data_IF_221755863710
#
_entry.id   IF_221755863710
#
_cell.length_a   1.000
_cell.length_b   1.000
_cell.length_c   1.000
_cell.angle_alpha   90.00
_cell.angle_beta   90.00
_cell.angle_gamma   90.00
#
_symmetry.space_group_name_H-M   'P 1'
#
loop_
_entity.id
_entity.type
_entity.pdbx_description
1 polymer ?
#
# COMPACT_ATOMS: atom_id res chain seq x y z
N UNK A 1 -1.48 -9.31 -24.60
CA UNK A 1 -1.16 -10.99 -24.95
C UNK A 1 -0.47 -11.57 -23.88
N UNK A 2 -1.11 -11.52 -22.80
CA UNK A 2 -1.82 -12.74 -22.16
C UNK A 2 -2.51 -12.31 -20.72
N UNK A 3 -3.64 -11.78 -20.47
CA UNK A 3 -3.99 -11.78 -19.19
C UNK A 3 -5.33 -12.82 -19.01
N UNK A 4 -5.54 -13.55 -20.27
CA UNK A 4 -6.86 -14.82 -20.80
C UNK A 4 -6.47 -15.99 -20.06
N UNK A 5 -4.81 -16.69 -19.44
CA UNK A 5 -4.70 -17.80 -18.47
C UNK A 5 -4.75 -17.35 -16.97
N UNK A 6 -5.11 -16.04 -16.58
CA UNK A 6 -4.74 -15.94 -15.25
C UNK A 6 -6.30 -15.76 -14.59
N UNK A 7 -7.31 -16.17 -14.96
CA UNK A 7 -8.58 -15.95 -14.23
C UNK A 7 -9.30 -17.37 -13.92
N UNK A 8 -8.19 -18.33 -13.43
CA UNK A 8 -9.29 -19.57 -12.17
C UNK A 8 -9.78 -19.19 -11.33
N UNK A 9 -10.76 -20.21 -11.23
CA UNK A 9 -12.03 -20.06 -10.30
C UNK A 9 -11.80 -19.67 -8.66
N UNK A 10 -10.16 -19.93 -8.61
CA UNK A 10 -10.05 -19.22 -7.20
C UNK A 10 -10.07 -17.44 -7.53
N UNK A 11 -9.17 -17.03 -8.65
CA UNK A 11 -9.02 -15.60 -8.48
C UNK A 11 -10.62 -15.34 -8.51
N UNK A 12 -11.51 -15.65 -9.69
CA UNK A 12 -12.90 -14.98 -9.83
C UNK A 12 -13.89 -14.47 -8.46
N UNK A 13 -13.55 -15.50 -7.80
CA UNK A 13 -14.25 -16.07 -6.22
C UNK A 13 -14.06 -15.04 -5.36
N UNK A 14 -12.56 -14.74 -5.26
CA UNK A 14 -12.04 -13.74 -4.60
C UNK A 14 -12.19 -12.33 -4.68
N UNK A 15 -12.28 -11.84 -5.88
CA UNK A 15 -12.40 -10.82 -6.73
C UNK A 15 -13.77 -10.74 -6.36
N UNK A 16 -14.65 -11.43 -6.69
CA UNK A 16 -16.15 -11.37 -6.51
C UNK A 16 -16.50 -10.81 -5.02
N UNK A 17 -15.91 -11.41 -4.09
CA UNK A 17 -15.79 -11.33 -2.79
C UNK A 17 -15.47 -9.78 -2.64
N UNK A 18 -14.30 -9.56 -2.89
CA UNK A 18 -14.02 -8.22 -2.60
C UNK A 18 -14.90 -7.22 -3.18
N UNK A 19 -15.64 -7.40 -4.21
CA UNK A 19 -16.25 -6.21 -5.17
C UNK A 19 -17.81 -5.92 -4.43
N UNK A 20 -18.04 -7.12 -3.69
CA UNK A 20 -19.50 -7.44 -2.49
C UNK A 20 -19.15 -6.23 -1.52
N UNK A 21 -17.75 -6.72 -0.74
CA UNK A 21 -17.21 -6.34 0.19
C UNK A 21 -17.34 -4.92 0.05
N UNK A 22 -16.42 -3.85 -1.03
CA UNK A 22 -16.81 -2.59 -1.95
C UNK A 22 -18.02 -1.92 -1.38
N UNK A 23 -19.07 -2.96 -1.98
CA UNK A 23 -20.59 -2.29 -2.74
C UNK A 23 -21.34 -1.79 -1.64
N UNK A 24 -21.10 -3.22 -0.66
CA UNK A 24 -21.44 -2.87 0.68
C UNK A 24 -20.95 -2.23 1.36
N UNK A 25 -19.97 -1.65 1.03
CA UNK A 25 -19.40 -0.42 2.02
C UNK A 25 -19.58 1.15 1.53
N UNK A 26 -20.35 1.37 0.14
CA UNK A 26 -20.80 2.11 -0.11
C UNK A 26 -20.16 2.56 -1.38
N UNK A 27 -19.29 2.31 -2.08
CA UNK A 27 -18.53 2.15 -3.25
C UNK A 27 -19.63 1.92 -4.25
N UNK A 28 -19.25 2.77 -4.84
CA UNK A 28 -20.40 2.93 -6.23
C UNK A 28 -20.17 2.16 -7.56
N UNK A 29 -21.00 1.25 -7.84
CA UNK A 29 -20.26 0.29 -9.59
C UNK A 29 -19.90 0.69 -9.92
N UNK A 30 -20.10 2.19 -11.10
CA UNK A 30 -19.18 3.04 -11.76
C UNK A 30 -17.49 2.67 -10.98
N UNK A 31 -17.41 3.02 -9.40
CA UNK A 31 -15.71 3.19 -8.95
C UNK A 31 -15.26 2.05 -8.88
N UNK A 32 -15.97 0.55 -8.91
CA UNK A 32 -15.38 -0.69 -8.04
C UNK A 32 -14.40 -1.00 -8.77
N UNK A 33 -14.48 -1.04 -10.53
CA UNK A 33 -12.85 -1.07 -11.40
C UNK A 33 -11.87 -0.55 -10.32
N UNK A 34 -11.96 0.65 -10.36
CA UNK A 34 -10.51 1.81 -9.76
C UNK A 34 -10.20 0.87 -8.59
N UNK A 35 -11.41 0.96 -7.47
CA UNK A 35 -11.54 0.54 -6.08
C UNK A 35 -10.43 -0.59 -6.36
N UNK A 36 -10.30 -1.69 -7.12
CA UNK A 36 -9.89 -2.90 -6.57
C UNK A 36 -8.76 -2.63 -7.43
N UNK A 37 -8.28 -2.00 -8.66
CA UNK A 37 -7.25 -1.97 -8.85
C UNK A 37 -6.40 -1.25 -8.06
N UNK A 38 -6.88 -0.49 -7.57
CA UNK A 38 -5.89 0.68 -6.74
C UNK A 38 -5.86 -0.58 -5.00
N UNK A 39 -6.75 -0.95 -4.62
CA UNK A 39 -6.23 -1.73 -3.49
C UNK A 39 -4.99 -2.87 -4.15
N UNK A 40 -4.89 -3.75 -5.21
CA UNK A 40 -4.12 -4.62 -5.73
C UNK A 40 -2.68 -4.01 -5.89
N UNK A 41 -2.98 -2.55 -6.65
CA UNK A 41 -1.66 -1.93 -6.92
C UNK A 41 -0.93 -1.66 -5.44
N UNK A 42 -1.88 -1.35 -3.94
CA UNK A 42 -1.16 -1.10 -3.19
C UNK A 42 -0.83 -2.12 -2.24
N UNK A 43 -1.80 -3.54 -2.42
CA UNK A 43 -1.05 -4.89 -1.19
C UNK A 43 0.34 -5.10 -2.36
N UNK A 44 0.36 -5.08 -3.84
CA UNK A 44 1.63 -5.68 -4.38
C UNK A 44 2.50 -4.82 -3.83
N UNK A 45 2.25 -3.05 -3.97
CA UNK A 45 3.44 -1.98 -3.75
C UNK A 45 3.71 -2.27 -2.28
N UNK A 46 3.36 -2.49 -1.21
CA UNK A 46 3.40 -3.19 -0.03
C UNK A 46 4.37 -4.01 0.18
N UNK A 47 4.01 -5.24 -0.27
CA UNK A 47 4.99 -6.20 -0.43
C UNK A 47 5.94 -6.38 -1.15
N UNK A 48 5.70 -5.84 -2.30
CA UNK A 48 7.61 -5.75 -3.20
C UNK A 48 8.45 -4.28 -1.85
N UNK A 49 7.53 -3.22 -1.64
CA UNK A 49 8.28 -2.55 -0.71
C UNK A 49 8.75 -3.49 0.72
N UNK A 50 8.57 -4.28 1.55
CA UNK A 50 8.71 -4.84 2.48
C UNK A 50 9.90 -5.87 2.18
N UNK A 51 9.28 -6.53 1.20
CA UNK A 51 10.77 -7.77 0.56
C UNK A 51 12.27 -6.64 0.50
N UNK A 52 12.32 -5.81 -0.06
CA UNK A 52 13.14 -5.21 -0.71
C UNK A 52 13.85 -4.31 0.55
N UNK A 53 13.08 -3.96 1.58
CA UNK A 53 13.49 -2.74 2.68
C UNK A 53 13.28 -3.47 4.09
N UNK A 54 13.36 -5.04 3.80
CA UNK A 54 13.98 -6.18 5.28
C UNK A 54 15.75 -6.03 5.31
N UNK A 55 16.39 -4.61 6.11
CA UNK A 55 17.12 -4.98 5.92
C UNK A 55 17.83 -4.79 7.38
N UNK A 56 19.26 -4.81 7.74
CA UNK A 56 19.78 -5.16 9.07
C UNK A 56 19.92 -3.86 9.45
N UNK A 57 19.76 -3.90 10.96
CA UNK A 57 19.63 -2.45 11.87
C UNK A 57 20.99 -1.76 11.33
N UNK A 58 22.00 -1.93 11.21
CA UNK A 58 23.06 -1.21 9.92
C UNK A 58 22.99 -0.41 9.24
N UNK A 59 22.38 -1.18 8.09
CA UNK A 59 21.81 -1.04 7.27
C UNK A 59 20.95 0.10 7.13
N UNK A 60 20.13 0.50 8.42
CA UNK A 60 18.89 1.42 8.71
C UNK A 60 19.94 2.51 9.37
N UNK A 61 20.89 2.06 10.82
CA UNK A 61 21.95 3.12 11.43
C UNK A 61 22.40 4.22 10.07
N UNK A 62 22.66 3.42 9.29
CA UNK A 62 23.43 4.15 7.98
C UNK A 62 23.04 5.26 7.33
N UNK A 63 21.36 4.63 6.71
CA UNK A 63 20.64 5.25 5.75
C UNK A 63 20.09 6.53 6.92
N UNK A 64 19.90 6.62 8.53
CA UNK A 64 19.83 7.66 9.19
C UNK A 64 20.55 8.61 9.22
N UNK A 65 22.43 8.65 9.08
CA UNK A 65 23.45 9.21 9.50
C UNK A 65 23.53 10.21 8.32
N UNK A 66 23.23 9.51 7.26
CA UNK A 66 23.01 9.71 5.69
C UNK A 66 21.86 10.98 5.54
N UNK A 67 20.30 10.83 6.13
CA UNK A 67 19.32 11.33 5.97
C UNK A 67 19.75 12.38 7.00
N UNK A 68 20.33 12.49 7.86
CA UNK A 68 21.03 13.47 8.81
C UNK A 68 21.79 14.58 8.49
N UNK A 69 22.85 13.84 7.27
CA UNK A 69 23.64 15.20 7.12
C UNK A 69 23.16 15.96 5.68
N UNK A 70 21.76 15.29 5.17
CA UNK A 70 21.14 15.71 3.85
C UNK A 70 19.83 16.79 4.46
N UNK A 71 19.80 16.81 5.69
CA UNK A 71 18.26 17.27 5.84
C UNK A 71 18.04 19.06 6.04
N UNK A 72 19.27 19.80 5.63
CA UNK A 72 19.07 20.86 4.94
C UNK A 72 18.58 21.29 3.91
N UNK A 73 18.87 20.39 2.86
CA UNK A 73 18.52 20.09 1.79
C UNK A 73 16.76 19.35 1.75
N UNK A 74 16.15 18.44 2.39
CA UNK A 74 15.84 17.89 2.53
C UNK A 74 14.93 17.61 4.07
N UNK A 75 14.53 18.64 4.45
CA UNK A 75 14.01 19.00 5.61
C UNK A 75 12.38 17.94 5.71
N UNK A 76 11.73 17.90 4.93
CA UNK A 76 10.44 17.02 4.48
C UNK A 76 10.43 15.82 4.98
N UNK A 77 11.56 15.26 3.92
CA UNK A 77 12.18 13.88 4.39
C UNK A 77 12.76 13.32 5.71
N UNK A 78 13.33 14.46 6.36
CA UNK A 78 13.97 13.93 7.57
C UNK A 78 12.62 14.17 8.51
N UNK A 79 12.12 14.83 9.17
CA UNK A 79 10.69 15.24 9.74
C UNK A 79 9.88 13.75 9.76
N UNK A 80 9.93 13.63 8.14
CA UNK A 80 9.09 12.02 8.18
C UNK A 80 9.46 10.73 8.70
N UNK A 81 10.59 10.79 9.14
CA UNK A 81 11.72 10.02 9.03
C UNK A 81 11.48 8.37 8.38
N UNK A 82 11.10 8.89 7.01
CA UNK A 82 10.83 8.11 5.75
C UNK A 82 11.17 6.39 5.63
N UNK A 83 12.28 6.59 5.70
CA UNK A 83 13.43 5.26 6.31
C UNK A 83 13.51 4.63 7.39
N UNK A 84 12.51 4.92 8.41
CA UNK A 84 13.22 4.61 9.88
C UNK A 84 12.14 3.62 10.14
N UNK A 85 10.60 3.59 9.95
CA UNK A 85 9.78 3.12 10.22
C UNK A 85 9.62 1.82 10.17
N UNK A 86 10.19 0.89 11.16
CA UNK A 86 10.25 -0.85 10.85
C UNK A 86 8.82 -1.36 11.49
N UNK A 87 7.51 -0.36 11.52
CA UNK A 87 6.22 -1.12 11.82
C UNK A 87 5.82 -0.97 10.17
N UNK A 88 6.02 -2.14 9.55
CA UNK A 88 5.54 -2.08 8.43
C UNK A 88 4.19 -2.55 8.53
N UNK A 89 3.80 -3.58 9.42
CA UNK A 89 2.43 -4.08 9.77
C UNK A 89 1.56 -2.92 10.01
N UNK A 90 1.98 -2.13 11.05
CA UNK A 90 1.40 -0.99 11.21
C UNK A 90 1.19 0.46 9.94
N UNK A 91 2.39 -0.03 9.25
CA UNK A 91 2.48 1.41 8.23
C UNK A 91 1.30 1.09 6.42
N UNK A 92 1.13 -0.67 6.51
CA UNK A 92 0.36 -1.45 5.62
C UNK A 92 -1.16 -0.95 5.98
N UNK A 93 -1.31 -1.33 7.72
CA UNK A 93 -2.70 -0.82 7.71
C UNK A 93 -2.90 0.06 7.80
N UNK A 94 -2.42 1.00 7.98
CA UNK A 94 -2.40 2.71 8.07
C UNK A 94 -3.24 3.38 6.86
N UNK A 95 -1.85 2.68 5.92
CA UNK A 95 -1.64 2.70 4.56
C UNK A 95 -3.37 2.23 3.81
N UNK A 96 -3.72 1.49 4.10
CA UNK A 96 -4.71 0.69 3.58
C UNK A 96 -6.34 1.27 4.40
N UNK A 97 -6.44 1.81 5.29
CA UNK A 97 -7.34 2.32 6.03
C UNK A 97 -7.26 4.24 5.12
N UNK A 98 -6.27 5.01 5.10
CA UNK A 98 -6.22 5.95 4.26
C UNK A 98 -6.55 5.92 3.00
N UNK A 99 -6.25 4.54 1.90
CA UNK A 99 -7.30 4.25 0.70
C UNK A 99 -8.69 3.77 0.41
N UNK A 100 -8.91 3.22 2.07
CA UNK A 100 -10.40 3.12 1.77
C UNK A 100 -11.32 4.06 2.01
N UNK A 101 -10.60 4.63 3.06
CA UNK A 101 -11.51 6.09 3.70
C UNK A 101 -11.80 7.18 2.00
N UNK A 102 -10.48 7.07 1.38
CA UNK A 102 -10.47 7.89 -0.68
C UNK A 102 -11.57 6.94 -1.00
N UNK A 103 -11.53 6.16 -0.84
CA UNK A 103 -12.42 4.82 -2.07
C UNK A 103 -14.02 5.26 -1.88
N UNK A 104 -14.21 4.73 -0.16
CA UNK A 104 -15.63 4.96 0.55
C UNK A 104 -16.20 6.49 0.69
N UNK A 105 -17.47 7.19 0.51
CA UNK A 105 -17.73 7.89 0.46
C UNK A 105 -17.90 8.18 2.33
N UNK A 106 -17.64 9.39 3.16
CA UNK A 106 -17.55 9.03 4.88
C UNK A 106 -18.97 9.65 4.32
N UNK A 107 -19.63 9.24 5.35
CA UNK A 107 -20.98 9.13 6.08
C UNK A 107 -20.99 10.09 7.09
#
# INVERSE_FOLDING_TARGET
>A
MYLRAAFGANILSRLELLSKTLSTAGVADADLNVAIWSLWNYVIGATITRANFDRSDDDRAAAQQRLTSLSQHYPTIERSRLLLDNDWDGAFRKGLDFLLDGLAPRQ
#
